data_IF_279837800976
#
_entry.id   IF_279837800976
#
_cell.length_a   1.000
_cell.length_b   1.000
_cell.length_c   1.000
_cell.angle_alpha   90.00
_cell.angle_beta   90.00
_cell.angle_gamma   90.00
#
_symmetry.space_group_name_H-M   'P 1'
#
loop_
_entity.id
_entity.type
_entity.pdbx_description
1 polymer ?
#
# COMPACT_ATOMS: atom_id res chain seq x y z
N UNK A 1 72.56 -6.79 -38.39
CA UNK A 1 72.60 -6.77 -37.05
C UNK A 1 71.41 -5.81 -36.80
N UNK A 2 70.17 -6.87 -36.65
CA UNK A 2 68.46 -5.90 -36.87
C UNK A 2 68.41 -5.41 -35.45
N UNK A 3 68.56 -4.75 -34.25
CA UNK A 3 68.09 -4.50 -32.86
C UNK A 3 66.03 -4.47 -32.88
N UNK A 4 66.03 -5.53 -32.70
CA UNK A 4 64.34 -5.45 -32.92
C UNK A 4 63.82 -4.66 -30.77
N UNK A 5 63.51 -3.88 -31.14
CA UNK A 5 62.70 -3.21 -29.74
C UNK A 5 61.30 -3.18 -29.46
N UNK A 6 61.18 -4.36 -28.61
CA UNK A 6 59.83 -4.82 -28.56
C UNK A 6 59.22 -3.57 -27.40
N UNK A 7 58.15 -3.08 -27.70
CA UNK A 7 57.33 -2.09 -27.03
C UNK A 7 56.53 -2.37 -26.50
N UNK A 8 56.54 -2.62 -25.08
CA UNK A 8 55.66 -2.99 -24.25
C UNK A 8 54.67 -2.13 -23.96
N UNK A 9 52.95 -2.53 -24.59
CA UNK A 9 52.11 -2.01 -24.21
C UNK A 9 51.17 -2.04 -22.78
N UNK A 10 51.31 -1.10 -21.87
CA UNK A 10 50.08 -1.01 -20.90
C UNK A 10 48.69 -1.27 -21.01
N UNK A 11 47.80 -1.80 -20.80
CA UNK A 11 46.60 -1.16 -21.22
C UNK A 11 46.23 -0.53 -19.45
N UNK A 12 45.67 0.85 -19.83
CA UNK A 12 45.24 1.69 -18.47
C UNK A 12 43.74 0.93 -18.64
N UNK A 13 43.15 -0.02 -17.15
CA UNK A 13 42.14 -0.13 -16.80
C UNK A 13 41.59 0.79 -16.48
N UNK A 14 40.70 2.26 -17.30
CA UNK A 14 40.10 3.20 -16.50
C UNK A 14 39.01 2.23 -16.14
N UNK A 15 39.16 2.18 -14.62
CA UNK A 15 37.63 1.85 -13.21
C UNK A 15 36.81 3.19 -13.19
N UNK A 16 35.73 3.00 -14.27
CA UNK A 16 34.36 3.60 -13.78
C UNK A 16 33.69 3.16 -12.78
N UNK A 17 34.24 4.09 -11.23
CA UNK A 17 33.33 3.95 -10.10
C UNK A 17 32.44 4.46 -10.23
N UNK A 18 31.17 4.25 -10.62
CA UNK A 18 30.03 5.05 -10.71
C UNK A 18 29.62 5.06 -9.66
N UNK A 19 30.15 6.08 -7.97
CA UNK A 19 29.15 5.77 -7.07
C UNK A 19 27.61 6.36 -7.15
N UNK A 20 26.99 5.58 -7.25
CA UNK A 20 25.26 5.53 -7.30
C UNK A 20 25.12 6.14 -5.83
N UNK A 21 24.52 7.33 -5.65
CA UNK A 21 23.98 7.97 -4.18
C UNK A 21 22.80 6.87 -4.22
N UNK A 22 22.93 5.55 -2.88
CA UNK A 22 21.61 5.16 -2.96
C UNK A 22 20.42 6.18 -2.47
N UNK A 23 19.82 6.93 -2.81
CA UNK A 23 18.48 7.45 -2.79
C UNK A 23 17.89 6.23 -0.93
N UNK A 24 17.49 6.98 -0.01
CA UNK A 24 17.48 6.05 1.17
C UNK A 24 15.90 6.48 1.36
N UNK A 25 15.15 6.36 -0.33
CA UNK A 25 13.89 5.53 -0.15
C UNK A 25 14.07 4.22 0.67
N UNK A 26 13.01 4.37 1.97
CA UNK A 26 12.64 3.43 2.02
C UNK A 26 11.80 1.88 1.55
N UNK A 27 12.08 1.60 0.36
CA UNK A 27 11.17 0.74 -0.58
C UNK A 27 11.58 -0.70 0.05
N UNK A 28 10.50 -0.77 0.89
CA UNK A 28 11.04 -2.37 1.38
C UNK A 28 9.87 -3.17 0.53
N UNK A 29 10.20 -4.33 -0.08
CA UNK A 29 9.97 -5.30 -1.02
C UNK A 29 9.37 -6.09 0.09
N UNK A 30 7.81 -6.26 -0.05
CA UNK A 30 7.23 -7.62 0.56
C UNK A 30 7.09 -8.87 -0.30
N UNK A 31 7.30 -9.82 0.25
CA UNK A 31 6.98 -11.13 -0.20
C UNK A 31 5.76 -11.18 -0.63
N UNK A 32 4.98 -11.05 -2.08
CA UNK A 32 3.96 -11.48 -2.28
C UNK A 32 3.77 -10.31 -3.81
N UNK A 33 4.66 -9.31 -4.04
CA UNK A 33 4.87 -8.32 -4.93
C UNK A 33 4.28 -6.84 -4.69
N UNK A 34 3.91 -7.19 -3.28
CA UNK A 34 3.84 -5.64 -2.97
C UNK A 34 4.59 -4.42 -2.74
N UNK A 35 4.79 -3.39 -2.84
CA UNK A 35 5.85 -1.92 -2.48
C UNK A 35 5.23 -1.42 -1.37
N UNK A 36 5.76 -1.37 -0.28
CA UNK A 36 5.60 -0.40 0.86
C UNK A 36 5.99 0.10 0.82
N UNK A 37 5.27 1.28 1.13
CA UNK A 37 6.56 3.05 1.19
C UNK A 37 5.57 3.52 2.65
N UNK A 38 6.83 3.26 4.19
CA UNK A 38 6.44 4.27 4.66
C UNK A 38 6.54 5.93 4.54
N UNK A 39 5.65 6.68 5.08
CA UNK A 39 6.32 8.06 5.16
C UNK A 39 6.53 9.10 5.93
N UNK A 40 7.32 9.30 6.10
CA UNK A 40 8.07 10.48 7.18
C UNK A 40 7.12 11.36 7.38
N UNK A 41 6.72 11.72 9.45
CA UNK A 41 5.70 12.62 9.65
C UNK A 41 5.58 13.96 8.62
N UNK A 42 6.86 14.81 8.43
CA UNK A 42 7.28 15.38 7.74
C UNK A 42 6.51 15.73 6.44
N UNK A 43 6.31 14.75 5.55
CA UNK A 43 5.98 14.95 4.52
C UNK A 43 4.34 14.27 4.11
N UNK A 44 3.95 13.89 5.13
CA UNK A 44 2.33 13.29 4.89
C UNK A 44 1.35 13.98 4.76
N UNK A 45 0.44 13.70 3.93
CA UNK A 45 -0.61 14.61 3.44
C UNK A 45 -1.62 14.26 3.79
N UNK A 46 -2.79 15.25 4.03
CA UNK A 46 -3.76 15.30 4.25
C UNK A 46 -4.60 13.45 3.64
N UNK A 47 -5.41 13.24 3.84
CA UNK A 47 -6.53 12.05 3.33
C UNK A 47 -7.83 12.73 2.96
N UNK A 48 -8.56 13.08 2.08
CA UNK A 48 -9.93 13.56 2.12
C UNK A 48 -10.55 12.51 2.98
N UNK A 49 -11.68 13.66 3.48
CA UNK A 49 -12.75 12.81 3.85
C UNK A 49 -13.12 11.95 3.72
N UNK A 50 -13.49 10.62 4.67
CA UNK A 50 -13.68 9.54 4.21
C UNK A 50 -14.79 8.85 4.41
N UNK A 51 -16.19 9.04 3.78
CA UNK A 51 -17.48 8.08 4.37
C UNK A 51 -17.94 8.45 3.03
N UNK A 52 -19.35 7.38 3.69
CA UNK A 52 -19.87 7.44 2.21
C UNK A 52 -20.63 6.05 2.24
N UNK A 53 -22.25 5.65 1.51
CA UNK A 53 -22.28 4.71 1.41
C UNK A 53 -21.58 3.10 1.40
N UNK A 54 -22.10 1.90 2.19
CA UNK A 54 -21.15 0.49 2.05
C UNK A 54 -22.54 -0.38 1.85
N UNK A 55 -21.39 -1.86 1.33
CA UNK A 55 -21.45 -2.54 0.48
C UNK A 55 -22.87 -3.17 1.36
N UNK A 56 -22.92 -3.19 2.11
CA UNK A 56 -23.89 -3.98 3.53
C UNK A 56 -25.50 -3.01 3.47
N UNK A 57 -25.44 -2.12 3.02
CA UNK A 57 -26.32 -1.16 2.77
C UNK A 57 -26.44 -0.31 4.36
N UNK A 58 -25.45 -0.04 4.63
CA UNK A 58 -24.98 0.73 5.41
C UNK A 58 -24.33 2.45 5.21
N UNK A 59 -23.83 3.38 5.95
CA UNK A 59 -22.69 4.28 5.75
C UNK A 59 -21.87 4.16 6.71
N UNK A 60 -21.11 4.54 6.17
CA UNK A 60 -19.60 4.56 6.63
C UNK A 60 -19.05 6.30 7.30
N UNK A 61 -17.92 6.45 8.00
CA UNK A 61 -18.11 8.10 8.54
C UNK A 61 -16.43 7.95 9.34
N UNK A 62 -15.51 8.06 8.81
CA UNK A 62 -14.06 7.54 9.58
C UNK A 62 -14.03 8.45 11.05
N UNK A 63 -13.75 7.73 11.90
CA UNK A 63 -13.81 8.50 13.37
C UNK A 63 -12.42 9.28 13.45
N UNK A 64 -12.65 10.58 13.72
CA UNK A 64 -11.45 11.39 13.95
C UNK A 64 -10.17 10.67 15.12
N UNK A 65 -9.29 10.81 14.95
CA UNK A 65 -8.38 10.51 16.11
C UNK A 65 -8.17 8.79 15.97
N UNK A 66 -8.36 8.15 14.91
CA UNK A 66 -8.16 6.55 14.77
C UNK A 66 -7.49 6.32 13.70
N UNK A 67 -6.35 5.19 13.46
CA UNK A 67 -5.89 4.69 12.24
C UNK A 67 -6.80 3.82 11.48
N UNK A 68 -6.28 4.11 10.35
CA UNK A 68 -7.40 3.91 8.92
C UNK A 68 -6.33 3.09 8.18
N UNK A 69 -6.58 1.96 8.05
CA UNK A 69 -6.32 0.47 7.15
C UNK A 69 -7.20 0.76 5.83
N UNK A 70 -7.03 1.32 4.93
CA UNK A 70 -7.77 1.49 3.66
C UNK A 70 -7.20 0.76 2.43
N UNK A 71 -8.21 -0.19 1.71
CA UNK A 71 -8.05 -1.46 1.14
C UNK A 71 -8.80 -1.16 -0.47
N UNK A 72 -7.84 -1.04 -1.65
CA UNK A 72 -8.85 -0.57 -2.63
C UNK A 72 -8.99 -1.98 -3.51
N UNK A 73 -10.24 -2.53 -3.83
CA UNK A 73 -10.26 -3.84 -3.81
C UNK A 73 -11.32 -4.22 -5.18
N UNK A 74 -11.49 -5.26 -5.62
CA UNK A 74 -11.99 -5.83 -6.59
C UNK A 74 -12.39 -7.43 -6.18
N UNK A 75 -13.64 -8.23 -6.48
CA UNK A 75 -14.11 -9.33 -6.13
C UNK A 75 -13.45 -10.48 -7.51
N UNK A 76 -12.92 -9.42 -8.63
CA UNK A 76 -12.31 -10.26 -9.89
C UNK A 76 -10.48 -10.08 -10.06
N UNK A 77 -10.32 -9.63 -8.81
CA UNK A 77 -8.29 -9.10 -8.55
C UNK A 77 -8.14 -10.56 -7.63
N UNK A 78 -7.24 -10.93 -8.84
CA UNK A 78 -6.65 -12.10 -7.79
C UNK A 78 -5.42 -12.16 -6.59
N UNK A 79 -5.09 -10.98 -6.93
CA UNK A 79 -4.22 -10.66 -5.51
C UNK A 79 -4.63 -9.92 -4.49
N UNK A 80 -5.91 -9.37 -4.82
CA UNK A 80 -6.91 -9.05 -3.88
C UNK A 80 -7.81 -9.95 -3.08
N UNK A 81 -8.12 -11.41 -3.53
CA UNK A 81 -8.31 -12.47 -2.95
C UNK A 81 -7.35 -13.23 -2.04
N UNK A 82 -6.17 -12.75 -2.39
CA UNK A 82 -4.78 -13.85 -1.91
C UNK A 82 -4.69 -12.68 -0.31
N UNK A 83 -5.08 -11.68 -0.56
CA UNK A 83 -4.43 -10.58 0.84
C UNK A 83 -5.91 -10.81 1.43
N UNK A 84 -7.08 -10.74 1.12
CA UNK A 84 -8.54 -10.98 1.99
C UNK A 84 -8.13 -11.37 3.74
N UNK A 85 -7.51 -12.94 3.54
CA UNK A 85 -7.54 -13.10 4.87
C UNK A 85 -6.72 -12.57 6.19
N UNK A 86 -5.61 -12.21 5.46
CA UNK A 86 -4.74 -11.30 6.27
C UNK A 86 -5.11 -9.36 6.87
N UNK A 87 -6.36 -9.30 6.08
CA UNK A 87 -6.81 -7.86 6.03
C UNK A 87 -8.13 -8.66 7.08
N UNK A 88 -8.66 -9.47 6.96
CA UNK A 88 -9.44 -9.70 7.51
C UNK A 88 -9.39 -10.02 9.27
N UNK A 89 -7.94 -10.49 8.98
CA UNK A 89 -7.26 -11.42 10.91
C UNK A 89 -6.65 -10.02 11.37
N UNK A 90 -6.23 -9.11 10.48
CA UNK A 90 -5.48 -7.84 11.19
C UNK A 90 -6.74 -7.42 11.31
N UNK A 91 -7.91 -6.85 10.87
CA UNK A 91 -9.26 -5.77 11.47
C UNK A 91 -9.87 -6.74 12.54
N UNK A 92 -9.38 -7.72 13.03
CA UNK A 92 -9.92 -8.66 14.64
C UNK A 92 -8.85 -8.25 15.18
N UNK A 93 -7.83 -8.33 14.77
CA UNK A 93 -6.58 -8.54 16.25
C UNK A 93 -6.49 -6.44 16.01
N UNK A 94 -6.71 -5.85 15.91
CA UNK A 94 -6.66 -4.17 15.76
C UNK A 94 -8.04 -3.84 15.92
N UNK A 95 -9.26 -3.86 17.40
CA UNK A 95 -10.46 -3.38 17.28
C UNK A 95 -10.14 -1.89 17.33
N UNK A 96 -9.32 -1.16 17.50
CA UNK A 96 -8.64 0.50 17.61
C UNK A 96 -8.63 1.04 16.14
N UNK A 97 -7.91 0.34 15.32
CA UNK A 97 -7.86 0.52 13.77
C UNK A 97 -9.10 0.66 13.48
N UNK A 98 -9.46 1.36 12.27
CA UNK A 98 -10.43 1.51 11.68
C UNK A 98 -10.21 1.08 10.13
N UNK A 99 -10.42 -0.07 9.69
CA UNK A 99 -10.51 -1.10 8.44
C UNK A 99 -11.38 -1.19 7.40
N UNK A 100 -11.52 -0.54 6.31
CA UNK A 100 -12.40 0.20 5.44
C UNK A 100 -11.67 -0.31 3.74
N UNK A 101 -12.85 -1.28 3.35
CA UNK A 101 -12.79 -1.67 1.96
C UNK A 101 -12.69 -0.77 0.96
N UNK A 102 -12.67 -0.28 0.00
CA UNK A 102 -12.95 0.25 -1.31
C UNK A 102 -13.60 -0.26 -2.82
N UNK A 103 -14.33 -0.61 -2.46
CA UNK A 103 -15.03 -1.20 -4.17
C UNK A 103 -14.76 -0.76 -5.19
N UNK A 104 -14.00 -0.90 -6.48
CA UNK A 104 -13.92 -0.73 -7.21
C UNK A 104 -14.00 -1.10 -8.81
N UNK A 105 -15.14 -0.72 -9.35
CA UNK A 105 -15.09 -1.12 -11.26
C UNK A 105 -15.43 -2.64 -10.78
N UNK A 106 -16.82 -3.47 -9.89
CA UNK A 106 -16.89 -4.50 -10.04
C UNK A 106 -18.59 -4.39 -9.52
N UNK A 107 -19.31 -5.55 -9.70
CA UNK A 107 -20.66 -5.18 -9.51
C UNK A 107 -21.03 -5.61 -7.88
N UNK A 108 -22.09 -5.26 -7.21
CA UNK A 108 -22.80 -5.40 -5.98
C UNK A 108 -22.53 -6.74 -5.65
N UNK A 109 -23.20 -7.98 -6.60
CA UNK A 109 -23.80 -8.62 -6.22
C UNK A 109 -22.14 -10.01 -6.42
N UNK A 110 -21.60 -9.74 -6.97
CA UNK A 110 -20.03 -10.42 -6.96
C UNK A 110 -18.93 -10.05 -5.42
N UNK A 111 -19.23 -8.33 -5.36
CA UNK A 111 -18.16 -8.18 -3.86
C UNK A 111 -18.90 -8.83 -3.18
N UNK A 112 -20.28 -8.66 -2.90
CA UNK A 112 -21.20 -9.41 -2.02
C UNK A 112 -20.84 -10.64 -1.61
N UNK A 113 -20.61 -11.67 -2.64
CA UNK A 113 -20.37 -13.18 -2.62
C UNK A 113 -18.83 -13.20 -2.04
N UNK A 114 -18.00 -11.98 -3.03
CA UNK A 114 -16.40 -12.05 -1.81
C UNK A 114 -16.37 -11.75 -0.74
N UNK A 115 -17.02 -11.14 -0.33
CA UNK A 115 -17.04 -10.57 1.41
C UNK A 115 -17.90 -11.64 1.95
N UNK A 116 -18.56 -12.36 1.74
CA UNK A 116 -19.27 -13.71 2.20
C UNK A 116 -18.06 -15.04 2.10
N UNK A 117 -17.47 -15.35 1.12
CA UNK A 117 -16.73 -16.29 0.68
C UNK A 117 -15.42 -16.21 2.31
N UNK A 118 -14.97 -14.54 1.87
CA UNK A 118 -14.03 -14.95 2.94
C UNK A 118 -13.96 -13.76 4.10
N UNK A 119 -15.16 -13.98 4.38
CA UNK A 119 -15.98 -13.72 6.13
C UNK A 119 -15.50 -12.20 6.10
N UNK A 120 -15.36 -11.33 5.07
CA UNK A 120 -14.70 -9.99 5.62
C UNK A 120 -15.99 -9.61 7.01
N UNK A 121 -16.03 -8.93 7.53
CA UNK A 121 -16.26 -7.91 8.89
C UNK A 121 -16.77 -6.75 8.84
N UNK A 122 -15.08 -6.22 7.98
CA UNK A 122 -14.88 -4.74 7.80
C UNK A 122 -15.61 -3.89 6.88
N UNK A 123 -16.45 -2.80 6.74
CA UNK A 123 -17.07 -2.03 5.98
C UNK A 123 -16.20 -1.61 4.24
N UNK A 124 -17.32 -1.97 3.32
CA UNK A 124 -16.05 -1.82 2.03
C UNK A 124 -17.29 -0.27 1.53
N UNK A 125 -16.91 0.89 0.99
CA UNK A 125 -17.50 1.88 0.62
C UNK A 125 -17.79 1.23 -0.92
N UNK A 126 -18.91 1.85 -2.15
CA UNK A 126 -18.99 1.19 -3.39
C UNK A 126 -19.11 2.78 -3.95
N UNK A 127 -18.31 3.62 -3.55
CA UNK A 127 -18.26 4.85 -4.30
C UNK A 127 -17.12 5.02 -4.18
N UNK A 128 -16.15 4.63 -5.58
CA UNK A 128 -14.72 4.59 -5.91
C UNK A 128 -14.49 6.36 -6.27
N UNK A 129 -15.31 7.31 -6.43
CA UNK A 129 -15.14 8.08 -6.72
C UNK A 129 -14.07 9.02 -5.58
N UNK A 130 -14.16 8.36 -4.53
CA UNK A 130 -13.13 9.00 -3.38
C UNK A 130 -12.07 8.71 -3.50
N UNK A 131 -11.38 7.48 -4.70
CA UNK A 131 -10.27 7.63 -5.14
C UNK A 131 -9.55 8.32 -5.86
N UNK A 132 -9.98 9.13 -6.67
CA UNK A 132 -9.69 10.33 -6.93
C UNK A 132 -9.72 12.02 -5.94
N UNK A 133 -9.92 11.89 -4.90
CA UNK A 133 -9.83 12.70 -4.28
C UNK A 133 -8.32 13.01 -3.06
N UNK A 134 -7.73 11.69 -3.61
CA UNK A 134 -6.50 11.28 -3.19
C UNK A 134 -4.98 11.86 -3.87
N UNK A 135 -5.52 12.79 -4.86
CA UNK A 135 -4.27 13.67 -5.60
C UNK A 135 -3.13 13.57 -5.89
N UNK A 136 -3.13 11.52 -6.27
CA UNK A 136 -1.82 11.37 -6.36
C UNK A 136 -1.14 10.74 -5.37
N UNK A 137 -1.58 10.81 -4.23
CA UNK A 137 -1.29 9.66 -3.28
C UNK A 137 -1.46 8.25 -3.11
N UNK A 138 -2.14 7.65 -4.46
CA UNK A 138 -2.66 6.75 -4.71
C UNK A 138 -3.03 6.01 -5.84
N UNK A 139 -2.61 5.56 -7.05
CA UNK A 139 -2.94 5.21 -8.38
C UNK A 139 -4.68 4.90 -8.43
N UNK A 140 -5.31 5.31 -8.73
CA UNK A 140 -7.12 5.07 -8.55
C UNK A 140 -7.32 3.76 -9.31
N UNK A 141 -6.45 3.32 -10.45
CA UNK A 141 -6.30 2.16 -11.04
C UNK A 141 -5.50 0.78 -10.69
N UNK A 142 -4.58 1.23 -9.67
CA UNK A 142 -3.95 0.04 -9.22
C UNK A 142 -4.22 -0.49 -8.26
N UNK A 143 -4.80 -2.25 -8.41
CA UNK A 143 -5.46 -2.80 -7.38
C UNK A 143 -4.53 -3.58 -7.15
N UNK A 144 -4.47 -4.52 -5.74
CA UNK A 144 -5.10 -3.79 -4.63
C UNK A 144 -4.17 -2.85 -4.49
N UNK A 145 -4.21 -1.70 -3.49
CA UNK A 145 -3.60 -1.07 -3.01
C UNK A 145 -3.84 -0.43 -1.61
N UNK A 146 -3.38 -0.50 -0.28
CA UNK A 146 -3.37 -0.19 0.66
C UNK A 146 -2.72 0.74 1.51
N UNK A 147 -3.88 1.88 1.51
CA UNK A 147 -2.99 2.93 2.73
C UNK A 147 -3.00 2.97 3.91
N UNK A 148 -2.21 3.17 4.77
CA UNK A 148 -2.65 4.05 6.33
C UNK A 148 -2.28 5.20 6.48
N UNK A 149 -3.88 5.81 6.87
CA UNK A 149 -3.96 7.09 7.70
C UNK A 149 -3.50 7.23 9.38
N UNK A 150 -3.07 8.11 9.54
CA UNK A 150 -2.64 8.49 11.19
C UNK A 150 -3.66 9.08 11.57
N UNK A 151 -3.95 9.06 12.93
CA UNK A 151 -5.02 9.11 13.68
C UNK A 151 -4.96 11.00 13.39
N UNK A 152 -3.89 12.06 12.87
CA UNK A 152 -4.00 13.37 12.73
C UNK A 152 -5.04 13.31 10.94
N UNK A 153 -5.04 12.54 10.36
CA UNK A 153 -5.77 12.33 8.91
C UNK A 153 -4.88 12.11 7.91
N UNK A 154 -3.61 12.13 8.38
CA UNK A 154 -2.78 12.02 6.59
C UNK A 154 -2.26 10.86 6.23
N UNK A 155 -2.23 10.48 5.07
CA UNK A 155 -1.58 9.43 4.59
C UNK A 155 -0.11 8.87 5.32
N UNK A 156 0.07 7.80 5.91
CA UNK A 156 1.46 7.90 6.69
C UNK A 156 1.98 6.76 5.74
N UNK A 157 1.36 5.24 5.01
CA UNK A 157 1.82 4.45 4.64
C UNK A 157 1.07 4.29 3.33
N UNK A 158 1.62 3.38 2.20
CA UNK A 158 1.15 3.01 1.37
C UNK A 158 1.60 1.82 1.17
N UNK A 159 1.08 0.78 0.57
CA UNK A 159 1.62 -0.82 -0.09
C UNK A 159 0.68 -0.55 -1.66
N UNK A 160 1.45 -0.93 -2.24
CA UNK A 160 1.05 -1.29 -3.86
C UNK A 160 1.12 -2.42 -4.39
N UNK A 161 -0.31 -3.06 -4.20
CA UNK A 161 -0.06 -4.84 -4.66
C UNK A 161 -0.38 -5.94 -3.25
N UNK A 162 -0.16 -7.09 -3.55
CA UNK A 162 -0.92 -7.30 -2.48
C UNK A 162 0.06 -7.12 -1.01
N UNK A 163 -0.90 -7.61 0.48
CA UNK A 163 -0.11 -7.23 1.42
C UNK A 163 -0.32 -8.83 1.89
N UNK A 164 0.85 -9.36 2.92
CA UNK A 164 1.03 -10.14 4.14
C UNK A 164 0.67 -8.83 4.96
N UNK A 165 0.45 -10.58 6.19
CA UNK A 165 0.29 -10.13 7.19
C UNK A 165 1.10 -9.22 8.43
N UNK A 166 2.28 -9.80 7.84
CA UNK A 166 3.48 -9.32 8.78
C UNK A 166 3.80 -8.21 8.39
N UNK A 167 3.65 -7.62 7.30
CA UNK A 167 4.46 -6.60 6.45
C UNK A 167 3.12 -5.61 7.00
N UNK A 168 1.99 -5.55 6.53
CA UNK A 168 0.51 -4.73 7.17
C UNK A 168 0.61 -4.78 8.71
N UNK A 169 1.01 -5.19 9.60
CA UNK A 169 1.38 -5.59 11.05
C UNK A 169 2.35 -4.61 11.06
N UNK A 170 3.56 -4.27 10.68
CA UNK A 170 4.63 -3.72 11.03
C UNK A 170 4.26 -2.34 10.46
N UNK A 171 3.47 -1.88 9.28
CA UNK A 171 3.42 -0.88 8.97
C UNK A 171 2.03 -0.27 10.43
N UNK A 172 1.00 -0.94 10.47
CA UNK A 172 0.26 -0.47 11.39
C UNK A 172 0.55 0.10 12.82
N UNK A 173 1.50 -0.90 13.52
CA UNK A 173 2.31 -0.81 14.42
C UNK A 173 3.27 0.39 14.55
N UNK A 174 3.72 0.31 13.17
CA UNK A 174 5.06 1.95 12.90
C UNK A 174 4.63 3.33 12.44
N UNK A 175 3.18 2.91 12.67
CA UNK A 175 1.76 4.53 11.68
C UNK A 175 2.18 4.71 13.51
N UNK A 176 0.81 3.66 14.29
CA UNK A 176 0.50 3.99 15.43
C UNK A 176 2.54 4.55 16.78
N UNK A 177 3.10 4.26 16.81
CA UNK A 177 4.34 4.63 17.16
C UNK A 177 4.89 6.22 17.22
N UNK A 178 4.26 6.38 15.77
CA UNK A 178 4.91 7.57 15.41
C UNK A 178 3.79 8.80 15.28
N UNK A 179 2.79 8.41 15.68
CA UNK A 179 1.62 9.95 16.43
C UNK A 179 1.66 10.83 17.03
#
# INVERSE_FOLDING_TARGET
>A
MKKFLLGLLIPLVVSCSTGGAISTNEQSFIAGNGVATFIPKAERKAAPAISGPTLDGGNFEATPGKVIVLNVWASWCSPCRAEAPALQELSVAHPEVQFLGVLTRDSLVAARAFVERFEIKYPSLVDDSILLKFHGQLTPNAIPTTLIIDGSGNVAARISGEVTYSALEDLIERVKSNE
#
